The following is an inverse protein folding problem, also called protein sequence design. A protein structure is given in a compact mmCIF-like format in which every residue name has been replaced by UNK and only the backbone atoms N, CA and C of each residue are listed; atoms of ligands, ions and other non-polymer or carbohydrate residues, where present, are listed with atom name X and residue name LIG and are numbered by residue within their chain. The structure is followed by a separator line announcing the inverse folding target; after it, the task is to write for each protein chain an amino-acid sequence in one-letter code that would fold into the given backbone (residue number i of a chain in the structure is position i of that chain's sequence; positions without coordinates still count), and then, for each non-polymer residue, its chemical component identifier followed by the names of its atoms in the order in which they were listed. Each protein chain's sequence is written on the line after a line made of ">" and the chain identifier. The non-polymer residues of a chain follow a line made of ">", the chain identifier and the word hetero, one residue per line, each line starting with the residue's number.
data_IF_347551064541
#
_entry.id   IF_347551064541
#
_cell.length_a   1.000
_cell.length_b   1.000
_cell.length_c   1.000
_cell.angle_alpha   90.00
_cell.angle_beta   90.00
_cell.angle_gamma   90.00
#
_symmetry.space_group_name_H-M   'P 1'
#
loop_
_entity.id
_entity.type
_entity.pdbx_description
1 polymer ?
#
# COMPACT_ATOMS: atom_id res chain seq x y z
N UNK A 1 8.83 -32.19 -15.29
CA UNK A 1 9.94 -33.41 -16.34
C UNK A 1 10.70 -32.76 -17.71
N UNK A 2 11.70 -32.62 -18.06
CA UNK A 2 11.85 -31.92 -18.80
C UNK A 2 12.13 -33.09 -19.31
N UNK A 3 11.66 -33.18 -21.23
CA UNK A 3 11.81 -34.19 -22.27
C UNK A 3 12.84 -34.90 -22.38
N UNK A 4 14.10 -34.06 -21.89
CA UNK A 4 15.49 -34.55 -21.84
C UNK A 4 16.33 -35.31 -21.55
N UNK A 5 15.69 -36.29 -20.30
CA UNK A 5 16.25 -37.10 -19.66
C UNK A 5 15.53 -38.58 -19.77
N UNK A 6 14.75 -38.34 -20.50
CA UNK A 6 14.58 -39.98 -21.29
C UNK A 6 15.34 -40.56 -22.48
N UNK A 7 16.19 -41.10 -21.88
CA UNK A 7 17.27 -42.03 -22.56
C UNK A 7 16.72 -43.40 -23.01
N UNK A 8 17.29 -43.29 -24.30
CA UNK A 8 16.82 -44.99 -25.32
C UNK A 8 18.26 -45.68 -25.25
N UNK A 9 18.02 -47.02 -24.59
CA UNK A 9 19.67 -47.52 -25.13
C UNK A 9 19.17 -48.78 -24.86
N UNK A 10 20.83 -49.71 -25.57
CA UNK A 10 20.55 -50.93 -25.53
C UNK A 10 21.33 -51.44 -24.63
N UNK A 11 21.11 -52.53 -23.75
CA UNK A 11 21.54 -53.49 -22.48
C UNK A 11 21.81 -55.07 -23.14
N UNK A 12 22.89 -55.37 -22.41
CA UNK A 12 23.68 -56.45 -22.54
C UNK A 12 22.56 -57.73 -22.63
N UNK A 13 21.76 -58.23 -23.16
CA UNK A 13 20.67 -58.81 -23.08
C UNK A 13 19.83 -58.86 -24.19
N UNK A 14 20.28 -57.86 -25.40
CA UNK A 14 19.59 -57.95 -26.28
C UNK A 14 18.41 -57.36 -26.55
N UNK A 15 18.34 -56.47 -25.97
CA UNK A 15 17.24 -55.38 -25.56
C UNK A 15 17.20 -54.23 -25.14
N UNK A 16 16.02 -53.65 -25.52
CA UNK A 16 16.42 -52.12 -25.67
C UNK A 16 14.95 -51.13 -24.33
N UNK A 17 15.81 -50.52 -23.68
CA UNK A 17 14.89 -49.91 -22.59
C UNK A 17 15.10 -48.23 -22.49
N UNK A 18 13.69 -47.17 -22.56
CA UNK A 18 13.49 -46.39 -21.70
C UNK A 18 14.20 -46.54 -20.33
N UNK A 19 15.08 -45.12 -20.10
CA UNK A 19 14.89 -44.87 -19.11
C UNK A 19 14.58 -43.65 -18.64
N UNK A 20 13.65 -42.74 -17.41
CA UNK A 20 13.80 -42.00 -17.09
C UNK A 20 14.08 -41.79 -14.90
N UNK A 21 13.74 -40.72 -15.08
CA UNK A 21 13.55 -40.14 -13.46
C UNK A 21 12.16 -39.17 -13.39
N UNK A 22 12.34 -39.70 -12.32
CA UNK A 22 10.83 -39.29 -11.27
C UNK A 22 10.99 -39.28 -9.76
N UNK A 23 10.70 -37.77 -9.28
CA UNK A 23 10.76 -37.96 -7.93
C UNK A 23 12.20 -38.03 -7.00
N UNK A 24 13.64 -38.11 -8.05
CA UNK A 24 14.61 -38.62 -7.90
C UNK A 24 15.08 -39.64 -7.94
N UNK A 25 14.16 -40.87 -8.20
CA UNK A 25 14.17 -42.01 -8.40
C UNK A 25 14.35 -42.61 -10.00
N UNK A 26 15.29 -43.52 -10.56
CA UNK A 26 15.12 -43.64 -11.79
C UNK A 26 14.44 -45.68 -11.89
N UNK A 27 13.12 -45.03 -13.12
CA UNK A 27 12.81 -45.99 -13.70
C UNK A 27 13.20 -46.29 -14.91
N UNK A 28 13.14 -47.52 -15.29
CA UNK A 28 13.01 -48.09 -16.35
C UNK A 28 11.86 -49.00 -17.05
N UNK A 29 11.84 -48.86 -18.48
CA UNK A 29 11.10 -49.70 -19.17
C UNK A 29 11.56 -50.15 -20.40
N UNK A 30 11.49 -52.10 -20.38
CA UNK A 30 11.67 -52.56 -21.46
C UNK A 30 10.81 -52.21 -22.98
N UNK A 31 11.34 -51.90 -24.05
CA UNK A 31 10.69 -51.27 -25.61
C UNK A 31 10.28 -52.34 -25.79
N UNK A 32 11.39 -53.60 -26.30
CA UNK A 32 11.54 -55.11 -26.91
C UNK A 32 13.12 -55.21 -27.29
N UNK A 33 13.06 -56.31 -28.21
CA UNK A 33 14.34 -56.93 -28.33
C UNK A 33 14.70 -56.39 -29.66
N UNK A 34 16.05 -56.57 -29.53
CA UNK A 34 17.07 -56.17 -30.65
C UNK A 34 16.43 -56.87 -32.13
N UNK A 35 15.84 -58.59 -31.80
CA UNK A 35 14.73 -58.72 -32.72
C UNK A 35 13.77 -58.29 -33.49
N UNK A 36 13.23 -57.77 -32.70
CA UNK A 36 11.95 -57.03 -32.46
C UNK A 36 12.26 -55.28 -33.19
N UNK A 37 13.32 -54.71 -32.63
CA UNK A 37 13.36 -53.38 -33.06
C UNK A 37 14.76 -52.90 -32.93
N UNK A 38 15.52 -53.75 -34.80
CA UNK A 38 16.88 -54.19 -34.89
C UNK A 38 17.94 -52.77 -34.83
N UNK A 39 16.98 -51.88 -35.14
CA UNK A 39 18.05 -50.27 -35.02
C UNK A 39 17.39 -49.47 -33.48
N UNK A 40 18.49 -48.34 -33.20
CA UNK A 40 18.28 -47.35 -32.61
C UNK A 40 17.05 -46.55 -32.47
N UNK A 41 17.02 -46.38 -34.00
CA UNK A 41 15.83 -45.66 -34.59
C UNK A 41 14.39 -46.21 -34.59
N UNK A 42 14.54 -47.28 -34.80
CA UNK A 42 12.93 -48.32 -34.28
C UNK A 42 12.78 -47.73 -32.77
N UNK A 43 13.84 -48.17 -32.29
CA UNK A 43 13.88 -48.43 -30.57
C UNK A 43 12.89 -47.01 -30.09
N UNK A 44 13.90 -45.76 -30.54
CA UNK A 44 13.44 -44.32 -30.24
C UNK A 44 11.88 -43.99 -30.86
N UNK A 45 11.74 -44.50 -31.93
CA UNK A 45 10.10 -44.83 -32.52
C UNK A 45 9.04 -45.26 -31.44
N UNK A 46 9.44 -46.34 -31.18
CA UNK A 46 8.59 -47.24 -29.76
C UNK A 46 8.82 -46.15 -28.84
N UNK A 47 9.46 -45.79 -28.63
CA UNK A 47 9.63 -45.05 -26.80
C UNK A 47 8.83 -43.92 -27.41
N UNK A 48 8.32 -43.48 -28.40
CA UNK A 48 7.58 -41.91 -28.61
C UNK A 48 6.17 -41.77 -28.03
N UNK A 49 5.14 -42.59 -27.98
CA UNK A 49 3.87 -43.67 -27.26
C UNK A 49 4.39 -42.82 -25.62
N UNK A 50 5.28 -43.31 -25.08
CA UNK A 50 5.46 -43.52 -23.51
C UNK A 50 6.10 -41.85 -22.93
N UNK A 51 6.90 -41.58 -23.90
CA UNK A 51 7.68 -40.29 -23.84
C UNK A 51 6.77 -39.33 -23.89
N UNK A 52 5.61 -39.46 -24.98
CA UNK A 52 4.24 -38.67 -24.68
C UNK A 52 3.14 -38.98 -23.37
N UNK A 53 3.39 -39.90 -22.86
CA UNK A 53 2.45 -39.93 -21.36
C UNK A 53 3.35 -39.73 -20.23
N UNK A 54 4.84 -39.75 -20.78
CA UNK A 54 5.39 -39.34 -19.30
C UNK A 54 5.83 -38.09 -19.09
N UNK A 55 5.40 -36.89 -20.25
CA UNK A 55 5.01 -35.52 -20.59
C UNK A 55 4.38 -35.40 -20.10
N UNK A 56 4.07 -34.71 -18.41
CA UNK A 56 2.94 -33.98 -18.18
C UNK A 56 2.74 -33.30 -18.69
N UNK A 57 1.64 -33.31 -19.07
CA UNK A 57 0.80 -31.64 -20.30
C UNK A 57 1.24 -30.39 -19.21
N UNK A 58 2.15 -29.81 -19.96
CA UNK A 58 2.94 -28.80 -19.56
C UNK A 58 1.69 -27.78 -19.36
N UNK A 59 0.99 -27.47 -17.72
CA UNK A 59 0.70 -26.50 -17.98
C UNK A 59 -0.01 -25.42 -18.41
N UNK A 60 -0.50 -25.82 -19.30
CA UNK A 60 -1.35 -23.97 -20.16
C UNK A 60 -0.66 -22.81 -19.30
N UNK A 61 -0.04 -22.27 -19.64
CA UNK A 61 0.69 -20.71 -19.02
C UNK A 61 -0.26 -19.71 -19.33
N UNK A 62 -1.28 -19.60 -18.28
CA UNK A 62 -1.96 -18.85 -18.36
C UNK A 62 -1.94 -17.41 -19.35
N UNK A 63 -2.42 -16.37 -19.43
CA UNK A 63 -2.68 -15.53 -20.15
C UNK A 63 -2.96 -14.74 -18.34
N UNK A 64 -2.62 -13.56 -18.81
CA UNK A 64 -2.53 -12.69 -17.26
C UNK A 64 -3.72 -12.36 -17.09
N UNK A 65 -4.63 -12.08 -17.85
CA UNK A 65 -6.31 -11.94 -17.24
C UNK A 65 -6.80 -13.25 -16.81
N UNK A 66 -6.10 -14.27 -16.90
CA UNK A 66 -6.59 -15.51 -16.18
C UNK A 66 -6.35 -15.67 -15.12
N UNK A 67 -4.51 -15.01 -14.84
CA UNK A 67 -4.26 -14.78 -13.56
C UNK A 67 -4.11 -14.01 -12.89
N UNK A 68 -4.85 -12.67 -13.17
CA UNK A 68 -5.44 -11.68 -12.40
C UNK A 68 -7.04 -12.01 -11.93
N UNK A 69 -7.81 -13.13 -12.44
CA UNK A 69 -9.04 -13.42 -12.04
C UNK A 69 -8.80 -14.02 -10.84
N UNK A 70 -8.02 -15.13 -10.95
CA UNK A 70 -7.05 -16.30 -9.59
C UNK A 70 -6.32 -15.29 -8.63
N UNK A 71 -6.05 -14.34 -9.06
CA UNK A 71 -5.08 -13.76 -8.22
C UNK A 71 -6.29 -12.51 -7.37
N UNK A 72 -7.48 -12.58 -7.81
CA UNK A 72 -8.62 -11.68 -7.39
C UNK A 72 -9.36 -12.67 -5.89
N UNK A 73 -9.69 -13.73 -6.87
CA UNK A 73 -10.23 -15.18 -5.49
C UNK A 73 -8.81 -15.49 -4.18
N UNK A 74 -7.81 -15.69 -4.62
CA UNK A 74 -6.97 -16.03 -3.72
C UNK A 74 -6.02 -15.21 -2.85
N UNK A 75 -5.84 -13.98 -3.17
CA UNK A 75 -4.44 -13.69 -2.96
C UNK A 75 -4.91 -12.13 -3.05
N UNK A 76 -5.90 -11.57 -2.78
CA UNK A 76 -6.16 -10.18 -3.72
C UNK A 76 -6.39 -9.54 -2.35
N UNK A 77 -6.22 -8.23 -1.42
CA UNK A 77 -6.14 -7.78 -0.21
C UNK A 77 -7.60 -7.66 0.03
N UNK A 78 -7.78 -7.92 1.86
CA UNK A 78 -9.01 -7.78 2.45
C UNK A 78 -9.46 -6.33 2.47
N UNK A 79 -8.60 -5.15 2.51
CA UNK A 79 -8.47 -4.13 2.84
C UNK A 79 -8.62 -2.98 1.75
N UNK A 80 -10.17 -2.61 2.12
CA UNK A 80 -11.06 -1.94 0.75
C UNK A 80 -10.10 -0.82 0.00
N UNK A 81 -9.29 -0.16 0.88
CA UNK A 81 -8.48 1.14 -0.15
C UNK A 81 -7.62 0.78 -0.75
N UNK A 82 -6.84 -0.42 -0.72
CA UNK A 82 -5.82 -1.27 -1.12
C UNK A 82 -6.44 -2.10 -2.57
N UNK A 83 -7.34 -2.67 -2.01
CA UNK A 83 -8.19 -3.27 -2.94
C UNK A 83 -8.67 -2.49 -4.48
N UNK A 84 -9.53 -1.74 -3.93
CA UNK A 84 -10.19 -0.74 -4.72
C UNK A 84 -8.37 0.13 -5.87
N UNK A 85 -7.39 0.30 -5.12
CA UNK A 85 -6.54 0.94 -6.46
C UNK A 85 -6.21 -0.24 -7.07
N UNK A 86 -5.76 -1.64 -6.72
CA UNK A 86 -5.37 -2.47 -7.27
C UNK A 86 -6.42 -2.57 -8.51
N UNK A 87 -7.81 -3.13 -8.37
CA UNK A 87 -8.44 -3.00 -9.10
C UNK A 87 -8.69 -1.86 -10.41
N UNK A 88 -8.84 -1.09 -9.53
CA UNK A 88 -8.34 0.49 -10.96
C UNK A 88 -7.01 0.11 -11.79
N UNK A 89 -6.52 -0.24 -11.66
CA UNK A 89 -4.74 -0.07 -12.12
C UNK A 89 -4.76 -1.61 -13.01
N UNK A 90 -5.61 -2.79 -12.35
CA UNK A 90 -6.14 -3.63 -12.81
C UNK A 90 -6.76 -3.55 -14.38
N UNK A 91 -7.81 -3.00 -13.96
CA UNK A 91 -8.96 -2.52 -14.65
C UNK A 91 -8.81 -1.64 -16.15
N UNK A 92 -7.55 -0.68 -15.66
CA UNK A 92 -7.43 0.85 -16.28
C UNK A 92 -6.37 0.48 -17.42
N UNK A 93 -5.18 -0.04 -16.82
CA UNK A 93 -3.92 -0.05 -17.52
C UNK A 93 -3.46 -1.32 -17.65
N UNK A 94 -3.25 -2.33 -16.74
CA UNK A 94 -2.74 -3.64 -16.88
C UNK A 94 -3.38 -4.79 -17.95
N UNK A 95 -4.61 -4.95 -17.67
CA UNK A 95 -5.78 -6.00 -18.52
C UNK A 95 -5.97 -5.54 -19.59
N UNK A 96 -6.24 -4.25 -19.89
CA UNK A 96 -6.09 -3.78 -21.49
C UNK A 96 -4.74 -3.64 -22.28
N UNK A 97 -3.62 -3.67 -21.61
CA UNK A 97 -2.46 -4.26 -22.44
C UNK A 97 -1.85 -5.09 -22.72
N UNK A 98 -1.66 -5.83 -21.40
CA UNK A 98 -1.24 -7.16 -20.95
C UNK A 98 -1.84 -8.75 -20.91
N UNK A 99 -3.69 -8.14 -20.54
CA UNK A 99 -4.35 -9.16 -20.16
C UNK A 99 -4.09 -10.73 -21.20
N UNK A 100 -4.36 -10.26 -22.72
CA UNK A 100 -5.00 -11.26 -23.83
C UNK A 100 -3.40 -12.00 -23.89
N UNK A 101 -1.93 -11.51 -23.16
CA UNK A 101 -0.76 -12.24 -23.11
C UNK A 101 -0.41 -13.29 -22.53
N UNK A 102 -0.08 -14.35 -23.31
CA UNK A 102 0.70 -15.29 -21.93
C UNK A 102 1.77 -14.55 -20.45
N UNK A 103 1.72 -15.02 -19.44
CA UNK A 103 2.58 -14.32 -18.29
C UNK A 103 3.51 -14.17 -18.45
N UNK A 104 4.37 -15.66 -19.52
CA UNK A 104 6.07 -15.49 -19.79
C UNK A 104 6.15 -14.18 -21.07
N UNK A 105 4.88 -13.74 -21.47
CA UNK A 105 5.47 -12.35 -22.38
C UNK A 105 5.37 -10.95 -21.73
N UNK A 106 5.32 -10.95 -20.52
CA UNK A 106 5.46 -9.90 -19.64
C UNK A 106 7.00 -9.63 -19.22
N UNK A 107 7.70 -8.89 -20.19
CA UNK A 107 9.15 -9.04 -19.86
C UNK A 107 9.37 -7.73 -19.28
N UNK A 108 10.88 -7.33 -19.05
CA UNK A 108 10.99 -5.78 -18.75
C UNK A 108 11.26 -4.81 -19.03
N UNK A 109 11.71 -4.82 -20.54
CA UNK A 109 11.79 -4.18 -21.46
C UNK A 109 10.38 -3.59 -22.52
N UNK A 110 9.38 -4.49 -22.52
CA UNK A 110 8.60 -3.94 -23.23
C UNK A 110 7.40 -3.41 -22.07
N UNK A 111 7.59 -3.65 -20.83
CA UNK A 111 6.92 -3.36 -19.55
C UNK A 111 7.55 -1.87 -19.49
N UNK A 112 8.39 -1.63 -19.60
CA UNK A 112 9.00 -0.23 -19.09
C UNK A 112 8.84 0.85 -20.47
N UNK A 113 9.08 0.26 -21.51
CA UNK A 113 8.47 1.19 -22.75
C UNK A 113 6.88 1.63 -22.63
N UNK A 114 6.31 0.79 -22.12
CA UNK A 114 4.69 1.06 -22.09
C UNK A 114 4.57 1.55 -21.08
N UNK A 115 5.55 1.70 -19.84
CA UNK A 115 4.98 2.62 -18.48
C UNK A 115 5.78 3.78 -18.86
N UNK A 116 6.52 3.72 -20.10
CA UNK A 116 7.30 5.70 -20.62
C UNK A 116 5.78 6.26 -21.15
N UNK A 117 5.33 5.29 -21.76
CA UNK A 117 4.09 6.06 -22.71
C UNK A 117 3.16 6.52 -22.13
N UNK A 118 2.87 5.87 -20.88
CA UNK A 118 1.75 6.49 -20.07
C UNK A 118 1.62 7.77 -19.46
N UNK A 119 0.93 8.45 -19.71
CA UNK A 119 0.34 9.75 -19.39
C UNK A 119 0.08 10.10 -17.65
N UNK A 120 1.29 9.17 -16.91
CA UNK A 120 1.00 9.29 -15.64
C UNK A 120 2.20 9.77 -14.70
N UNK A 121 1.98 9.95 -13.69
CA UNK A 121 2.90 10.49 -12.31
C UNK A 121 4.08 9.42 -12.59
N UNK A 122 5.20 9.53 -12.03
CA UNK A 122 5.89 8.66 -11.81
C UNK A 122 5.92 7.95 -10.69
N UNK A 123 5.32 8.10 -9.67
CA UNK A 123 4.76 7.30 -8.40
C UNK A 123 3.26 6.38 -8.66
N UNK A 124 2.75 6.87 -9.87
CA UNK A 124 1.76 6.19 -10.35
C UNK A 124 2.17 4.80 -11.27
N UNK A 125 3.27 4.98 -11.67
CA UNK A 125 4.05 4.38 -13.07
C UNK A 125 4.41 3.42 -11.91
N UNK A 126 4.89 3.52 -10.83
CA UNK A 126 5.79 2.83 -10.24
C UNK A 126 4.68 2.18 -9.22
N UNK A 127 3.49 2.44 -8.99
CA UNK A 127 2.71 1.54 -8.50
C UNK A 127 2.35 0.32 -9.42
N UNK A 128 1.70 0.66 -10.77
CA UNK A 128 1.22 -0.08 -11.56
C UNK A 128 2.67 -1.40 -11.66
N UNK A 129 3.84 -0.97 -11.92
CA UNK A 129 5.15 -1.73 -12.31
C UNK A 129 4.40 -2.80 -10.45
N UNK A 130 4.77 -2.49 -9.46
CA UNK A 130 4.63 -2.76 -7.79
C UNK A 130 3.62 -3.98 -8.17
N UNK A 131 2.42 -3.90 -9.04
CA UNK A 131 1.42 -4.27 -8.81
C UNK A 131 2.00 -5.91 -9.93
N UNK A 132 2.43 -5.34 -11.24
CA UNK A 132 2.83 -6.92 -11.89
C UNK A 132 3.98 -7.57 -10.97
N UNK A 133 4.49 -7.05 -10.22
CA UNK A 133 5.50 -7.56 -9.90
C UNK A 133 4.81 -8.66 -8.83
N UNK A 134 4.26 -8.28 -8.18
CA UNK A 134 3.49 -8.87 -7.21
C UNK A 134 2.60 -10.26 -7.83
N UNK A 135 1.86 -9.90 -9.46
CA UNK A 135 1.08 -10.75 -9.86
C UNK A 135 2.29 -11.68 -10.82
N UNK A 136 3.13 -11.16 -11.51
CA UNK A 136 4.15 -12.69 -11.68
C UNK A 136 4.85 -12.88 -10.52
N UNK A 137 5.45 -12.62 -8.77
CA UNK A 137 5.32 -13.20 -7.57
C UNK A 137 4.53 -14.55 -7.83
N UNK A 138 3.19 -13.92 -7.92
CA UNK A 138 2.02 -14.86 -7.50
C UNK A 138 2.11 -15.90 -8.55
N UNK A 139 2.20 -15.89 -9.52
CA UNK A 139 2.23 -16.66 -11.17
C UNK A 139 3.33 -17.67 -10.69
N UNK A 140 4.43 -17.29 -10.08
CA UNK A 140 5.56 -18.40 -9.71
C UNK A 140 5.35 -18.70 -8.89
N UNK A 141 4.85 -18.44 -7.63
CA UNK A 141 4.24 -19.20 -6.07
C UNK A 141 2.94 -20.06 -6.63
N UNK A 142 2.47 -19.80 -7.53
CA UNK A 142 1.11 -21.19 -7.97
C UNK A 142 1.94 -22.12 -9.04
N UNK A 143 3.28 -22.09 -9.54
CA UNK A 143 4.08 -22.89 -10.24
C UNK A 143 3.03 -22.95 -11.99
N UNK A 144 2.91 -21.67 -12.22
CA UNK A 144 2.50 -21.06 -13.19
C UNK A 144 3.56 -20.95 -14.33
N UNK A 145 4.52 -20.04 -13.17
CA UNK A 145 6.13 -19.53 -14.27
C UNK A 145 7.04 -20.91 -13.05
N UNK A 146 8.49 -21.25 -14.07
CA UNK A 146 9.65 -21.45 -13.08
C UNK A 146 9.94 -20.08 -12.33
N UNK A 147 10.61 -20.57 -11.04
CA UNK A 147 10.86 -19.59 -10.39
C UNK A 147 12.07 -19.17 -10.65
N UNK A 148 12.54 -17.86 -10.92
CA UNK A 148 13.26 -16.92 -11.43
C UNK A 148 13.36 -15.76 -11.11
N UNK A 149 14.21 -14.80 -11.43
CA UNK A 149 14.33 -13.65 -11.15
C UNK A 149 13.11 -12.69 -11.83
N UNK A 150 12.25 -12.02 -11.06
CA UNK A 150 10.89 -11.39 -11.26
C UNK A 150 11.64 -10.40 -12.23
N UNK A 151 11.02 -10.29 -13.55
CA UNK A 151 11.11 -8.99 -14.67
C UNK A 151 11.13 -7.37 -14.06
N UNK A 152 10.02 -7.57 -13.20
CA UNK A 152 10.10 -6.06 -12.64
C UNK A 152 10.61 -5.32 -11.91
N UNK A 153 11.87 -6.24 -11.24
CA UNK A 153 12.77 -6.05 -10.72
C UNK A 153 14.04 -5.16 -11.91
N UNK A 154 13.77 -5.57 -12.68
CA UNK A 154 14.55 -4.98 -13.74
C UNK A 154 14.26 -3.22 -14.37
N UNK A 155 12.81 -3.32 -14.35
CA UNK A 155 12.27 -2.54 -14.33
C UNK A 155 12.13 -0.70 -13.93
N UNK A 156 13.02 0.18 -14.57
CA UNK A 156 13.06 1.48 -13.82
C UNK A 156 12.25 1.97 -13.68
N UNK A 157 11.82 2.42 -12.97
CA UNK A 157 10.65 4.19 -12.84
C UNK A 157 11.26 5.21 -12.77
N UNK A 158 11.87 6.38 -13.53
CA UNK A 158 12.81 7.45 -13.04
C UNK A 158 11.75 8.02 -12.34
N UNK A 159 12.67 9.19 -11.30
CA UNK A 159 11.97 10.28 -10.50
C UNK A 159 10.78 9.33 -9.65
N UNK A 160 10.70 8.12 -9.67
CA UNK A 160 9.42 7.20 -8.92
C UNK A 160 9.40 7.73 -7.42
N UNK A 161 10.54 7.34 -6.60
CA UNK A 161 11.24 8.46 -5.27
C UNK A 161 10.95 9.64 -4.53
N UNK A 162 11.08 10.57 -6.07
CA UNK A 162 11.66 11.82 -5.85
C UNK A 162 9.87 12.52 -5.38
N UNK A 163 9.92 13.04 -4.48
CA UNK A 163 8.92 14.33 -4.07
C UNK A 163 8.86 15.64 -5.30
N UNK A 164 7.51 15.75 -5.14
CA UNK A 164 7.21 16.69 -6.22
C UNK A 164 6.95 17.86 -5.30
N UNK A 165 6.11 17.90 -4.30
CA UNK A 165 5.86 18.65 -3.58
C UNK A 165 5.99 18.71 -1.93
N UNK A 166 6.63 19.99 -1.20
CA UNK A 166 6.48 20.37 0.16
C UNK A 166 5.09 19.64 0.88
N UNK A 167 5.15 18.97 1.96
CA UNK A 167 3.85 18.66 2.55
C UNK A 167 3.54 20.11 3.14
N UNK A 168 2.15 20.63 3.11
CA UNK A 168 1.67 22.20 3.17
C UNK A 168 1.48 21.34 4.82
N UNK A 169 2.06 22.86 5.23
CA UNK A 169 1.72 22.66 6.83
C UNK A 169 1.07 24.36 7.05
N UNK A 170 0.48 24.51 7.93
CA UNK A 170 0.39 26.49 8.34
C UNK A 170 1.15 26.66 9.21
N UNK A 171 0.60 28.02 9.25
CA UNK A 171 1.43 28.72 10.84
C UNK A 171 0.22 29.11 11.70
N UNK A 172 0.47 29.14 12.29
CA UNK A 172 -0.28 29.51 13.52
C UNK A 172 -0.93 30.57 13.25
N UNK A 173 -0.70 31.79 12.58
CA UNK A 173 -1.50 32.97 12.08
C UNK A 173 -2.38 32.31 10.99
N UNK A 174 -1.96 31.44 10.17
CA UNK A 174 -2.45 31.11 9.24
C UNK A 174 -3.73 30.53 9.32
N UNK A 175 -3.57 29.51 10.37
CA UNK A 175 -4.63 28.49 11.24
C UNK A 175 -5.59 29.22 11.89
N UNK A 176 -5.31 30.61 11.83
CA UNK A 176 -5.94 31.49 12.64
C UNK A 176 -7.16 32.39 12.05
N UNK A 177 -6.54 32.35 10.43
CA UNK A 177 -7.21 32.87 9.48
C UNK A 177 -7.95 31.97 8.85
N UNK A 178 -7.65 31.10 8.36
CA UNK A 178 -8.57 29.58 8.01
C UNK A 178 -9.65 29.36 8.81
N UNK A 179 -9.46 29.28 10.06
CA UNK A 179 -10.57 28.22 10.94
C UNK A 179 -11.76 29.35 11.12
N UNK A 180 -11.40 30.62 10.98
CA UNK A 180 -12.32 31.52 11.14
C UNK A 180 -13.78 31.46 10.08
N UNK A 181 -13.16 30.88 8.38
CA UNK A 181 -13.65 30.93 7.46
C UNK A 181 -14.69 29.63 7.31
N UNK A 182 -14.13 28.58 8.46
CA UNK A 182 -15.13 27.33 8.44
C UNK A 182 -16.48 27.30 9.12
N UNK A 183 -17.60 26.75 9.16
CA UNK A 183 -18.64 26.29 9.45
C UNK A 183 -18.41 24.86 9.79
N UNK A 184 -19.80 25.19 10.80
CA UNK A 184 -19.75 23.19 11.06
C UNK A 184 -20.37 22.70 10.35
N UNK A 185 -19.87 21.39 10.78
CA UNK A 185 -18.84 20.41 11.40
C UNK A 185 -17.19 20.62 11.06
N UNK A 186 -17.11 21.36 9.82
CA UNK A 186 -16.09 21.40 9.10
C UNK A 186 -15.13 22.15 10.18
N UNK A 187 -14.83 23.09 10.76
CA UNK A 187 -14.38 23.87 12.16
C UNK A 187 -14.00 22.64 13.02
N UNK A 188 -15.05 22.47 13.64
CA UNK A 188 -14.39 21.15 14.47
C UNK A 188 -13.81 19.87 14.06
N UNK A 189 -14.04 19.48 12.82
CA UNK A 189 -13.26 18.80 12.41
C UNK A 189 -11.45 19.43 12.13
N UNK A 190 -11.22 20.42 11.45
CA UNK A 190 -10.62 21.14 11.58
C UNK A 190 -9.73 21.01 12.51
N UNK A 191 -10.36 21.76 13.72
CA UNK A 191 -9.52 21.93 15.25
C UNK A 191 -9.11 20.32 15.84
N UNK A 192 -10.03 19.01 15.57
CA UNK A 192 -9.64 17.72 15.82
C UNK A 192 -8.50 17.12 15.34
N UNK A 193 -8.52 17.49 13.76
CA UNK A 193 -7.60 17.37 13.37
C UNK A 193 -5.97 17.82 13.56
N UNK A 194 -6.08 18.75 13.96
CA UNK A 194 -4.69 19.51 14.29
C UNK A 194 -4.17 19.76 15.48
N UNK A 195 -5.49 19.07 16.48
CA UNK A 195 -4.84 19.28 18.00
C UNK A 195 -4.24 17.69 18.28
N UNK A 196 -4.96 16.81 17.58
CA UNK A 196 -4.41 15.16 17.64
C UNK A 196 -3.49 14.70 16.59
N UNK A 197 -3.30 15.30 15.29
CA UNK A 197 -3.20 14.90 14.39
C UNK A 197 -3.65 14.08 13.84
N UNK A 198 -4.91 13.47 13.74
CA UNK A 198 -5.54 12.67 12.74
C UNK A 198 -5.25 12.62 11.43
N UNK A 199 -5.68 11.21 10.69
CA UNK A 199 -5.87 11.11 9.49
C UNK A 199 -7.52 11.56 9.05
N UNK A 200 -7.68 12.28 8.08
CA UNK A 200 -9.09 12.84 8.29
C UNK A 200 -9.69 10.92 7.92
N UNK A 201 -9.24 10.36 7.80
CA UNK A 201 -9.77 8.60 7.66
C UNK A 201 -10.18 8.44 9.15
N UNK A 202 -9.86 8.83 10.05
CA UNK A 202 -9.75 8.62 11.83
C UNK A 202 -10.33 9.58 12.28
N UNK A 203 -10.45 10.83 12.04
CA UNK A 203 -11.34 11.32 12.53
C UNK A 203 -12.96 11.59 11.98
N UNK A 204 -13.35 11.10 10.57
CA UNK A 204 -14.73 10.83 10.24
C UNK A 204 -14.94 9.67 11.16
N UNK A 205 -14.19 8.89 11.17
CA UNK A 205 -14.67 7.30 11.93
C UNK A 205 -14.60 7.65 13.67
N UNK A 206 -14.56 8.56 13.83
CA UNK A 206 -15.00 9.06 15.61
C UNK A 206 -16.34 8.91 15.79
N UNK A 207 -16.55 8.31 16.90
CA UNK A 207 -18.23 8.42 17.39
C UNK A 207 -18.24 9.08 19.13
N UNK A 208 -19.19 9.31 19.39
CA UNK A 208 -19.89 10.07 20.83
C UNK A 208 -18.99 9.24 22.30
N UNK A 209 -19.40 7.56 21.20
CA UNK A 209 -18.72 6.90 22.76
C UNK A 209 -16.65 6.49 22.62
N UNK A 210 -16.08 7.18 21.56
CA UNK A 210 -14.82 7.59 21.90
C UNK A 210 -14.48 8.03 22.62
N UNK A 211 -14.75 9.12 23.24
CA UNK A 211 -14.42 10.28 24.40
C UNK A 211 -15.03 9.47 25.87
N UNK A 212 -13.92 9.76 26.25
CA UNK A 212 -13.85 9.64 27.87
C UNK A 212 -13.87 10.72 28.39
N UNK A 213 -15.10 11.79 28.28
CA UNK A 213 -15.48 12.74 29.28
C UNK A 213 -14.43 12.86 30.34
N UNK A 214 -14.86 12.27 31.71
CA UNK A 214 -13.90 12.29 32.90
C UNK A 214 -12.87 11.91 32.73
N UNK A 215 -12.07 11.52 32.20
CA UNK A 215 -10.33 11.41 32.24
C UNK A 215 -9.93 12.55 31.08
N UNK A 216 -10.80 13.15 29.79
CA UNK A 216 -10.17 13.67 28.88
C UNK A 216 -9.11 12.90 27.58
N UNK A 217 -10.17 11.73 27.54
CA UNK A 217 -9.43 10.58 26.51
C UNK A 217 -10.43 10.23 25.19
N UNK A 218 -9.91 10.43 24.05
CA UNK A 218 -9.84 10.04 22.99
C UNK A 218 -9.53 8.43 22.29
N UNK A 219 -10.17 8.03 22.44
CA UNK A 219 -9.86 6.69 21.57
C UNK A 219 -10.40 6.34 20.00
N UNK A 220 -9.09 6.21 19.11
CA UNK A 220 -9.06 6.13 17.85
C UNK A 220 -9.06 4.49 17.39
N UNK A 221 -9.77 4.00 17.63
CA UNK A 221 -10.21 2.57 17.08
C UNK A 221 -10.82 2.23 15.75
N UNK A 222 -11.13 3.48 15.02
CA UNK A 222 -11.76 2.82 13.37
C UNK A 222 -11.05 3.98 12.75
N UNK A 223 -11.23 3.36 10.66
CA UNK A 223 -10.90 4.75 10.16
C UNK A 223 -12.22 4.43 8.90
N UNK A 224 -12.15 5.20 8.17
CA UNK A 224 -13.62 5.36 7.28
C UNK A 224 -12.81 6.35 6.15
N UNK A 225 -13.08 5.28 4.62
CA UNK A 225 -12.35 5.37 3.41
C UNK A 225 -13.51 5.09 2.45
N UNK A 226 -14.08 6.26 1.66
CA UNK A 226 -15.31 6.37 0.77
C UNK A 226 -16.55 5.61 1.63
N UNK A 227 -16.68 6.37 2.67
CA UNK A 227 -17.89 5.44 3.42
C UNK A 227 -17.32 4.07 3.80
N UNK A 228 -16.52 3.32 3.60
CA UNK A 228 -16.35 2.28 4.04
C UNK A 228 -15.74 2.28 5.47
N UNK A 229 -16.29 1.83 6.52
CA UNK A 229 -15.93 1.47 7.75
C UNK A 229 -14.93 0.37 7.90
N UNK A 230 -13.48 0.20 8.33
CA UNK A 230 -12.81 -0.61 8.58
C UNK A 230 -11.51 -0.43 9.84
N UNK A 231 -11.15 -1.42 9.58
CA UNK A 231 -9.52 -0.87 11.03
C UNK A 231 -8.83 -0.24 10.70
N UNK A 232 -8.07 0.86 11.96
CA UNK A 232 -7.43 1.74 11.49
C UNK A 232 -6.07 0.85 10.46
N UNK A 233 -5.25 1.62 10.00
CA UNK A 233 -4.37 0.82 9.28
C UNK A 233 -3.42 -0.01 9.98
N UNK A 234 -3.00 0.61 11.29
CA UNK A 234 -1.60 -0.48 12.03
C UNK A 234 -2.25 -0.80 13.57
N UNK A 235 -2.17 -1.57 13.99
CA UNK A 235 -2.51 -1.52 15.84
C UNK A 235 -1.72 -0.43 16.51
N UNK A 236 -0.62 0.31 16.19
CA UNK A 236 0.20 1.04 16.97
C UNK A 236 -1.10 2.43 16.18
N UNK A 237 -1.44 2.57 15.24
CA UNK A 237 -2.46 3.46 15.52
C UNK A 237 -4.00 3.94 15.98
N UNK A 238 -4.57 2.66 17.09
CA UNK A 238 -4.90 2.35 18.12
C UNK A 238 -4.78 2.91 19.21
N UNK A 239 -5.15 4.31 19.38
CA UNK A 239 -4.37 4.20 21.07
C UNK A 239 -5.35 5.47 21.47
N UNK A 240 -5.34 5.45 22.92
CA UNK A 240 -6.24 6.99 23.59
C UNK A 240 -5.00 8.02 22.92
N UNK A 241 -5.66 9.16 22.92
CA UNK A 241 -4.80 10.13 23.15
C UNK A 241 -5.64 11.33 23.92
N UNK A 242 -4.58 12.15 24.52
CA UNK A 242 -5.17 12.92 25.91
C UNK A 242 -5.40 14.20 25.43
N UNK A 243 -6.80 14.79 25.72
CA UNK A 243 -7.48 15.72 25.24
C UNK A 243 -7.22 16.66 25.88
N UNK A 244 -6.85 18.13 25.97
CA UNK A 244 -6.79 19.07 26.26
C UNK A 244 -8.08 19.88 26.70
N UNK A 245 -8.13 20.24 28.09
CA UNK A 245 -9.32 20.75 28.54
C UNK A 245 -10.09 22.25 27.04
N UNK A 246 -9.58 22.78 26.37
CA UNK A 246 -10.16 23.58 25.35
C UNK A 246 -10.54 22.64 24.26
N UNK A 247 -9.93 21.76 24.21
CA UNK A 247 -10.61 20.90 23.15
C UNK A 247 -11.24 19.91 23.63
N UNK A 248 -12.05 19.40 24.56
CA UNK A 248 -13.05 19.06 25.26
C UNK A 248 -13.98 19.97 24.98
N UNK A 249 -14.09 21.28 25.78
CA UNK A 249 -14.67 22.69 26.07
C UNK A 249 -15.17 22.58 24.10
N UNK A 250 -14.67 22.45 23.08
CA UNK A 250 -15.13 22.79 21.55
C UNK A 250 -15.91 21.45 21.05
N UNK A 251 -15.95 20.16 21.63
CA UNK A 251 -16.20 18.93 21.41
C UNK A 251 -17.78 18.63 22.36
N UNK A 252 -17.46 19.66 23.29
CA UNK A 252 -19.04 19.43 23.76
C UNK A 252 -20.06 20.57 23.44
N UNK A 253 -19.43 21.64 23.22
CA UNK A 253 -20.26 22.81 22.59
C UNK A 253 -20.81 22.11 20.81
N UNK A 254 -19.73 21.61 20.03
CA UNK A 254 -20.56 21.24 19.00
C UNK A 254 -21.27 19.80 19.28
N UNK A 255 -21.09 18.61 19.90
CA UNK A 255 -21.95 18.10 20.98
C UNK A 255 -24.10 18.61 20.78
N UNK A 256 -23.61 19.69 21.53
CA UNK A 256 -24.50 20.43 22.17
C UNK A 256 -25.62 20.81 21.01
N UNK A 257 -24.94 21.18 19.68
CA UNK A 257 -25.39 22.25 18.38
C UNK A 257 -25.80 20.69 17.06
N UNK A 258 -25.27 19.55 17.32
CA UNK A 258 -25.55 18.91 16.13
C UNK A 258 -26.23 18.28 16.57
N UNK A 259 -27.60 17.93 15.79
CA UNK A 259 -28.54 16.76 15.72
C UNK A 259 -28.09 15.37 16.13
N UNK A 260 -27.31 15.10 15.90
CA UNK A 260 -26.56 14.03 15.64
C UNK A 260 -25.79 13.34 17.53
N UNK A 261 -26.07 13.12 18.55
CA UNK A 261 -25.64 13.28 19.72
C UNK A 261 -25.69 12.29 20.79
N UNK A 262 -25.75 10.92 20.52
CA UNK A 262 -26.20 9.88 20.85
C UNK A 262 -24.73 9.35 20.94
N UNK A 263 -24.43 8.50 22.11
CA UNK A 263 -23.17 7.95 22.54
C UNK A 263 -22.77 6.78 21.00
N UNK A 264 -23.48 6.40 20.28
CA UNK A 264 -22.79 5.67 19.00
C UNK A 264 -23.30 6.61 17.86
N UNK A 265 -23.79 7.52 17.50
CA UNK A 265 -23.65 8.31 16.53
C UNK A 265 -22.17 8.82 15.92
N UNK A 266 -21.91 8.90 14.74
CA UNK A 266 -21.10 10.10 14.61
C UNK A 266 -20.61 11.11 14.99
N UNK A 267 -19.15 11.52 15.56
CA UNK A 267 -19.20 12.56 16.07
C UNK A 267 -19.30 13.64 14.90
N UNK A 268 -19.14 13.70 13.25
CA UNK A 268 -19.38 14.10 12.32
C UNK A 268 -19.98 13.89 11.75
N UNK A 269 -22.04 13.32 12.14
CA UNK A 269 -22.31 12.80 11.13
C UNK A 269 -23.22 13.70 9.88
N UNK A 270 -23.36 12.82 8.71
CA UNK A 270 -23.53 13.78 7.96
C UNK A 270 -25.47 14.13 8.04
N UNK A 271 -25.77 15.11 7.84
CA UNK A 271 -27.14 15.12 7.85
C UNK A 271 -27.96 14.72 6.40
N UNK A 272 -27.12 14.84 5.10
CA UNK A 272 -27.32 14.15 3.89
C UNK A 272 -27.59 12.91 3.82
N UNK A 273 -26.91 12.17 5.18
CA UNK A 273 -26.94 10.34 5.01
C UNK A 273 -28.05 9.92 6.10
N UNK A 274 -28.87 11.32 6.91
CA UNK A 274 -29.58 11.16 8.20
C UNK A 274 -28.97 10.16 8.88
N UNK A 275 -27.71 10.62 9.35
CA UNK A 275 -26.35 10.76 10.83
C UNK A 275 -26.08 8.73 10.50
N UNK A 276 -26.43 8.12 9.47
CA UNK A 276 -26.13 6.85 8.82
C UNK A 276 -24.40 6.92 8.82
N UNK A 277 -23.87 7.92 8.41
CA UNK A 277 -22.47 7.76 7.60
C UNK A 277 -22.10 9.25 7.88
N UNK A 278 -20.61 9.15 8.41
CA UNK A 278 -20.61 10.95 8.53
C UNK A 278 -19.91 11.16 7.01
N UNK A 279 -19.41 12.75 7.28
CA UNK A 279 -19.52 13.47 6.19
C UNK A 279 -18.31 12.74 5.16
N UNK A 280 -18.11 12.90 4.12
CA UNK A 280 -16.94 12.67 3.27
C UNK A 280 -15.69 13.49 3.17
N UNK A 281 -14.84 12.79 3.55
CA UNK A 281 -13.64 13.36 3.05
C UNK A 281 -13.46 14.70 1.99
N UNK A 282 -14.44 13.50 1.04
CA UNK A 282 -14.40 14.79 -0.20
C UNK A 282 -14.93 16.47 0.08
N UNK A 283 -16.23 16.13 0.55
CA UNK A 283 -16.64 17.42 1.68
C UNK A 283 -16.04 18.05 2.83
N UNK A 284 -15.00 17.68 3.38
CA UNK A 284 -14.17 18.32 3.91
C UNK A 284 -13.23 18.93 3.36
N UNK A 285 -12.85 18.44 2.24
CA UNK A 285 -11.72 18.61 1.43
C UNK A 285 -12.43 20.27 1.00
N UNK A 286 -13.56 20.23 -0.06
CA UNK A 286 -14.20 21.24 -0.62
C UNK A 286 -14.37 22.21 0.46
N UNK A 287 -14.84 22.15 1.88
CA UNK A 287 -14.74 23.54 2.38
C UNK A 287 -13.62 23.88 2.74
N UNK A 288 -12.51 23.19 3.05
CA UNK A 288 -11.10 23.68 3.47
C UNK A 288 -10.40 24.42 2.19
N UNK A 289 -10.70 23.66 1.10
CA UNK A 289 -10.35 24.92 -0.26
C UNK A 289 -11.15 26.38 -0.36
N UNK A 290 -12.14 26.14 -0.40
CA UNK A 290 -13.34 27.39 -0.22
C UNK A 290 -12.83 27.90 1.19
N UNK A 291 -12.27 27.80 2.49
CA UNK A 291 -11.96 28.82 3.36
C UNK A 291 -10.71 29.21 3.31
N UNK A 292 -9.93 28.15 2.64
CA UNK A 292 -8.61 28.34 2.17
C UNK A 292 -8.37 29.61 1.28
N UNK A 293 -9.11 29.80 0.27
CA UNK A 293 -9.54 30.71 -0.63
C UNK A 293 -9.87 32.25 -0.01
N UNK A 294 -10.42 32.06 0.96
CA UNK A 294 -11.19 33.14 1.56
C UNK A 294 -10.17 33.92 2.62
N UNK A 295 -9.61 33.01 3.49
CA UNK A 295 -8.54 33.63 4.25
C UNK A 295 -7.14 34.28 3.36
N UNK A 296 -7.38 34.03 1.84
CA UNK A 296 -6.26 34.61 1.02
C UNK A 296 -4.90 33.51 1.15
N UNK A 297 -5.46 32.16 1.69
CA UNK A 297 -4.18 31.26 1.73
C UNK A 297 -3.75 30.62 0.60
N UNK A 298 -2.71 29.97 0.56
CA UNK A 298 -2.40 29.01 0.00
C UNK A 298 -3.63 27.60 0.44
N UNK A 299 -3.37 26.66 -1.20
CA UNK A 299 -3.92 25.40 -1.28
C UNK A 299 -3.81 24.65 0.47
N UNK A 300 -4.90 24.18 0.50
CA UNK A 300 -4.85 23.40 2.35
C UNK A 300 -5.80 22.03 1.88
N UNK A 301 -5.47 20.93 1.82
CA UNK A 301 -5.88 20.15 2.04
C UNK A 301 -5.91 19.21 3.24
N UNK A 302 -7.23 18.40 3.57
CA UNK A 302 -7.45 17.52 4.29
C UNK A 302 -6.24 17.27 5.43
N UNK A 303 -4.94 16.53 4.57
CA UNK A 303 -3.79 16.27 5.23
C UNK A 303 -2.96 17.27 5.98
N UNK A 304 -3.02 18.14 5.26
CA UNK A 304 -2.43 19.76 5.52
C UNK A 304 -2.85 19.82 7.17
N UNK A 305 -3.59 19.23 7.95
CA UNK A 305 -3.83 19.66 9.15
C UNK A 305 -2.94 18.73 10.05
N UNK A 306 -2.69 17.60 9.48
CA UNK A 306 -1.49 16.22 10.26
C UNK A 306 -0.52 17.32 10.04
N UNK A 307 -0.20 17.31 8.87
CA UNK A 307 1.62 18.03 8.66
C UNK A 307 1.37 19.72 9.38
N UNK A 308 0.47 20.69 9.79
CA UNK A 308 0.38 21.16 10.80
C UNK A 308 0.86 20.75 12.28
N UNK A 309 -0.22 20.16 12.49
CA UNK A 309 0.25 19.42 13.71
C UNK A 309 1.73 19.22 13.90
N UNK A 310 2.11 17.96 13.24
CA UNK A 310 3.48 17.96 13.16
C UNK A 310 4.47 19.11 13.61
N UNK A 311 4.51 19.96 12.21
CA UNK A 311 5.02 21.35 12.42
C UNK A 311 5.19 22.03 13.86
N UNK A 312 3.86 22.03 14.18
CA UNK A 312 3.79 22.58 15.76
C UNK A 312 4.63 21.78 16.79
N UNK A 313 4.20 20.38 16.91
CA UNK A 313 5.00 19.87 17.28
C UNK A 313 6.75 20.40 17.06
N UNK A 314 7.26 20.48 16.07
CA UNK A 314 8.67 20.75 16.01
C UNK A 314 9.04 22.42 16.24
N UNK A 315 8.02 22.61 16.07
CA UNK A 315 8.11 24.41 16.68
C UNK A 315 8.58 24.72 18.33
N UNK A 316 7.83 23.92 19.07
CA UNK A 316 7.52 23.65 20.43
C UNK A 316 8.92 22.75 20.95
N UNK A 317 9.59 22.39 20.16
CA UNK A 317 10.92 21.67 20.61
C UNK A 317 10.62 19.85 20.62
N UNK A 318 8.83 19.64 20.58
CA UNK A 318 9.14 17.83 21.14
C UNK A 318 10.09 17.19 20.33
N UNK A 319 10.54 16.19 21.18
CA UNK A 319 11.80 15.34 20.48
C UNK A 319 10.82 14.22 20.44
N UNK A 320 11.62 13.54 19.04
CA UNK A 320 11.42 12.69 17.75
C UNK A 320 10.40 11.86 18.02
N UNK A 321 11.41 11.27 18.83
CA UNK A 321 10.27 9.97 19.56
C UNK A 321 9.35 10.37 20.08
N UNK A 322 8.91 11.17 21.06
CA UNK A 322 7.38 11.57 21.31
C UNK A 322 6.39 11.92 20.12
N UNK A 323 6.83 12.70 19.07
CA UNK A 323 5.85 12.53 18.01
C UNK A 323 6.04 11.72 17.19
N UNK A 324 6.28 10.90 17.06
CA UNK A 324 6.40 9.83 16.80
C UNK A 324 5.05 8.64 17.51
N UNK A 325 5.33 9.19 18.57
CA UNK A 325 3.90 8.14 19.27
C UNK A 325 2.98 9.22 19.37
N UNK A 326 3.08 10.47 19.23
CA UNK A 326 1.80 11.40 19.34
C UNK A 326 1.22 11.19 17.76
N UNK A 327 1.85 11.24 16.50
CA UNK A 327 1.43 11.14 15.38
C UNK A 327 0.94 9.53 15.16
N UNK A 328 1.65 8.70 16.27
CA UNK A 328 0.83 7.19 15.90
C UNK A 328 1.94 6.65 14.44
N UNK A 329 3.16 7.08 14.54
CA UNK A 329 3.49 6.39 13.18
C UNK A 329 4.24 4.71 13.60
N UNK A 330 4.60 4.15 13.00
CA UNK A 330 4.51 2.36 12.99
C UNK A 330 6.34 2.96 12.66
N UNK A 331 6.46 2.80 11.65
CA UNK A 331 7.75 3.64 11.31
C UNK A 331 8.37 4.35 11.77
N UNK A 332 9.28 4.75 12.30
CA UNK A 332 9.80 6.34 12.82
C UNK A 332 10.52 7.11 11.12
N UNK A 333 10.91 6.43 10.30
CA UNK A 333 11.52 7.07 8.90
C UNK A 333 10.61 7.76 8.32
N UNK A 334 8.85 7.51 8.59
CA UNK A 334 7.96 8.26 8.00
C UNK A 334 7.93 9.48 8.71
N UNK A 335 8.01 9.45 9.94
CA UNK A 335 8.08 11.15 11.22
C UNK A 335 8.99 11.99 10.36
N UNK A 336 10.84 10.94 10.41
CA UNK A 336 11.83 11.80 9.88
C UNK A 336 11.68 12.42 8.45
N UNK A 337 11.10 11.45 7.49
CA UNK A 337 11.16 11.59 6.00
C UNK A 337 10.47 12.79 5.64
N UNK A 338 9.98 14.19 6.65
CA UNK A 338 9.48 15.29 6.52
C UNK A 338 10.60 16.31 6.96
N UNK A 339 11.70 15.88 7.43
CA UNK A 339 12.94 16.47 7.98
C UNK A 339 13.89 17.17 6.89
N UNK A 340 13.51 16.86 5.57
CA UNK A 340 14.57 17.12 4.75
C UNK A 340 15.58 18.02 4.65
N UNK A 341 15.19 19.26 4.96
CA UNK A 341 15.89 20.73 5.37
C UNK A 341 15.77 21.33 6.25
N UNK A 342 15.79 20.40 7.71
CA UNK A 342 15.98 21.28 8.87
C UNK A 342 17.97 21.44 8.98
N UNK A 343 17.78 22.58 9.15
CA UNK A 343 18.17 23.68 10.08
C UNK A 343 19.79 23.57 10.27
N UNK A 344 20.09 25.09 9.64
CA UNK A 344 21.50 25.09 10.03
C UNK A 344 21.94 25.90 11.60
N UNK A 345 20.91 26.62 12.04
CA UNK A 345 20.59 26.95 13.22
C UNK A 345 20.79 26.14 14.84
N UNK A 346 19.53 25.17 14.42
CA UNK A 346 19.35 24.24 15.65
C UNK A 346 20.74 23.60 15.54
N UNK A 347 21.23 22.58 14.46
CA UNK A 347 22.82 22.64 14.45
C UNK A 347 23.63 22.79 15.52
N UNK A 348 23.92 24.11 14.66
CA UNK A 348 24.49 25.10 15.34
C UNK A 348 24.19 25.50 17.45
N UNK A 349 23.18 25.45 17.32
CA UNK A 349 23.13 25.39 19.15
C UNK A 349 22.95 24.24 19.75
N UNK A 350 23.25 23.14 19.48
CA UNK A 350 22.99 21.72 19.55
C UNK A 350 24.12 21.76 19.96
N UNK A 351 25.28 21.83 19.13
CA UNK A 351 26.63 21.99 18.87
C UNK A 351 27.17 22.58 20.19
N UNK A 352 26.92 23.60 20.51
CA UNK A 352 27.00 24.66 20.98
C UNK A 352 27.06 24.53 22.33
N UNK A 353 25.34 23.62 22.69
CA UNK A 353 25.48 23.11 23.98
C UNK A 353 26.49 21.97 24.43
N UNK A 354 26.66 21.02 23.50
CA UNK A 354 27.64 20.35 23.36
C UNK A 354 28.52 20.65 23.99
N UNK A 355 29.32 21.62 23.33
CA UNK A 355 30.95 22.27 23.68
C UNK A 355 30.71 22.53 25.21
N UNK A 356 29.51 23.52 25.09
CA UNK A 356 29.54 24.27 26.50
C UNK A 356 29.60 23.03 27.66
N UNK A 357 28.78 21.61 27.88
CA UNK A 357 29.12 20.74 28.69
C UNK A 357 30.68 20.24 28.50
N UNK A 358 31.26 19.97 27.38
CA UNK A 358 32.78 19.54 27.65
C UNK A 358 33.58 20.53 28.02
N UNK A 359 33.20 21.95 28.12
CA UNK A 359 34.38 22.81 28.15
C UNK A 359 34.36 23.48 29.49
N UNK A 360 33.26 22.62 30.05
CA UNK A 360 32.16 23.51 31.33
C UNK A 360 33.66 22.40 32.16
N UNK A 361 34.47 23.64 33.32
CA UNK A 361 35.31 23.48 34.03
C UNK A 361 34.57 23.15 36.03
N UNK A 362 34.91 22.30 36.19
CA UNK A 362 34.43 22.15 37.74
C UNK A 362 34.99 22.56 38.54
#
# INVERSE_FOLDING_TARGET
>A
MRASQCIVFSRTRGTWHLKWFCDGKPHRKQLGTITELPTRAAAEKAAQPFRKMLRKPNPEIPTLAKLVEQYREEKMPTRYSTRRSYDAWLRNYIVPKWGACEVTAVQARPVELWLQSLTLSPRSKASIRGLLRLLLDYAQWRGDLTVQRNPMELVTVKNASKRTSKPRSLTVDEFQRFIVHLEEPFRTIALTCVCFGLRISECLALRWSDVDWLNGKLSIQRGIVRQHVGDVKTDYSQKAVTVSQPVIEALKLWKQTTQFSAQEDWMFASPAKIGRLPWSADAVNDAYLKAASSAGIAHVSTHSMRHTYRSWLDAVGTPIAVQQKLMRHADIRTTMNVYGDVVTDEMTIASGKVAQMALAKN
#
